data_IF_029788019618
#
_entry.id   IF_029788019618
#
_cell.length_a   1.000
_cell.length_b   1.000
_cell.length_c   1.000
_cell.angle_alpha   90.00
_cell.angle_beta   90.00
_cell.angle_gamma   90.00
#
_symmetry.space_group_name_H-M   'P 1'
#
loop_
_entity.id
_entity.type
_entity.pdbx_description
1 polymer ?
#
# COMPACT_ATOMS: atom_id res chain seq x y z
N UNK A 1 -13.22 11.00 -23.42
CA UNK A 1 -14.04 10.64 -22.43
C UNK A 1 -13.07 9.32 -21.74
N UNK A 2 -12.60 9.38 -20.76
CA UNK A 2 -11.74 8.36 -20.50
C UNK A 2 -12.79 7.64 -19.08
N UNK A 3 -13.55 6.30 -19.43
CA UNK A 3 -13.97 5.77 -18.27
C UNK A 3 -12.93 6.20 -17.35
N UNK A 4 -13.39 6.55 -15.96
CA UNK A 4 -12.27 6.39 -14.84
C UNK A 4 -12.84 4.95 -14.50
N UNK A 5 -11.49 4.20 -14.53
CA UNK A 5 -11.65 3.03 -13.92
C UNK A 5 -12.20 2.77 -12.96
N UNK A 6 -13.50 2.05 -12.31
CA UNK A 6 -14.59 1.75 -11.29
C UNK A 6 -13.04 0.82 -10.45
N UNK A 7 -12.03 2.05 -9.51
CA UNK A 7 -11.61 1.42 -8.10
C UNK A 7 -12.18 -0.54 -7.62
N UNK A 8 -11.56 -1.55 -8.14
CA UNK A 8 -12.60 -2.88 -7.63
C UNK A 8 -11.58 -2.55 -6.66
N UNK A 9 -12.47 -3.12 -5.78
CA UNK A 9 -12.51 -3.81 -4.13
C UNK A 9 -12.48 -4.91 -4.25
N UNK A 10 -10.38 -5.02 -3.91
CA UNK A 10 -10.64 -6.76 -4.05
C UNK A 10 -10.73 -7.44 -2.63
N UNK A 11 -11.61 -7.97 -2.39
CA UNK A 11 -12.36 -8.52 -1.23
C UNK A 11 -10.46 -9.71 -0.78
N UNK A 12 -10.37 -10.66 -0.77
CA UNK A 12 -9.35 -11.44 -0.91
C UNK A 12 -8.04 -10.92 -1.55
N UNK A 13 -7.01 -11.87 -0.75
CA UNK A 13 -5.48 -11.40 -1.02
C UNK A 13 -5.51 -12.15 -2.60
N UNK A 14 -5.73 -13.45 -2.89
CA UNK A 14 -6.10 -13.92 -3.92
C UNK A 14 -6.46 -12.96 -5.42
N UNK A 15 -7.25 -11.82 -5.71
CA UNK A 15 -7.50 -11.20 -6.26
C UNK A 15 -6.38 -9.97 -6.49
N UNK A 16 -5.66 -10.24 -5.89
CA UNK A 16 -4.29 -8.65 -6.37
C UNK A 16 -3.49 -9.64 -7.22
N UNK A 17 -3.28 -8.38 -8.09
CA UNK A 17 -2.04 -8.74 -9.15
C UNK A 17 -0.86 -7.84 -9.26
N UNK A 18 0.17 -8.42 -9.40
CA UNK A 18 0.54 -6.87 -9.98
C UNK A 18 0.42 -6.28 -11.02
N UNK A 19 0.39 -4.69 -10.64
CA UNK A 19 0.02 -3.88 -12.05
C UNK A 19 -1.67 -3.15 -11.74
N UNK A 20 -1.91 -3.72 -10.76
CA UNK A 20 -3.68 -3.95 -10.19
C UNK A 20 -3.17 -2.19 -9.51
N UNK A 21 -4.16 -1.45 -9.33
CA UNK A 21 -4.68 -0.18 -8.48
C UNK A 21 -5.65 -0.94 -7.94
N UNK A 22 -4.80 -0.74 -6.40
CA UNK A 22 -5.93 -1.31 -5.29
C UNK A 22 -6.84 -0.39 -4.29
N UNK A 23 -7.69 0.08 -3.96
CA UNK A 23 -8.12 0.90 -2.89
C UNK A 23 -7.53 0.65 -1.36
N UNK A 24 -6.42 1.77 -0.64
CA UNK A 24 -6.12 1.45 0.20
C UNK A 24 -7.37 0.24 1.08
N UNK A 25 -8.56 1.08 1.77
CA UNK A 25 -9.35 0.46 2.69
C UNK A 25 -9.50 -0.99 2.07
N UNK A 26 -9.69 -1.66 0.69
CA UNK A 26 -9.74 -3.21 0.45
C UNK A 26 -8.17 -3.24 1.12
N UNK A 27 -6.86 -2.87 0.84
CA UNK A 27 -6.09 -3.55 1.15
C UNK A 27 -5.93 -3.45 2.93
N UNK A 28 -6.56 -2.91 3.26
CA UNK A 28 -6.89 -2.69 5.17
C UNK A 28 -7.81 -4.28 5.22
N UNK A 29 -8.50 -4.09 4.63
CA UNK A 29 -9.64 -5.46 4.99
C UNK A 29 -8.79 -6.64 4.35
N UNK A 30 -8.04 -6.76 3.77
CA UNK A 30 -7.50 -7.76 3.95
C UNK A 30 -6.15 -8.41 4.64
N UNK A 31 -5.67 -7.11 5.28
CA UNK A 31 -4.31 -7.52 6.25
C UNK A 31 -5.21 -7.83 7.34
N UNK A 32 -6.16 -7.36 7.50
CA UNK A 32 -7.11 -7.46 8.97
C UNK A 32 -7.41 -9.10 9.11
N UNK A 33 -8.03 -9.60 7.66
CA UNK A 33 -8.54 -11.04 7.71
C UNK A 33 -8.01 -11.95 7.13
N UNK A 34 -7.20 -11.59 6.63
CA UNK A 34 -5.93 -12.88 5.83
C UNK A 34 -4.26 -12.90 6.63
N UNK A 35 -3.79 -13.78 6.62
CA UNK A 35 -2.49 -13.76 7.61
C UNK A 35 -1.22 -13.24 5.91
N UNK A 36 -1.06 -12.08 6.05
CA UNK A 36 -0.78 -11.82 5.32
C UNK A 36 0.11 -10.38 5.62
N UNK A 37 1.36 -9.73 4.87
CA UNK A 37 2.24 -8.94 5.64
C UNK A 37 1.64 -7.70 3.94
N UNK A 38 1.60 -6.84 4.29
CA UNK A 38 1.57 -5.49 3.16
C UNK A 38 2.47 -4.74 3.41
N UNK A 39 3.01 -4.32 2.74
CA UNK A 39 4.40 -2.78 2.94
C UNK A 39 3.82 -2.27 1.89
N UNK A 40 3.75 -0.75 2.10
CA UNK A 40 3.52 0.02 1.15
C UNK A 40 5.47 1.31 0.91
N UNK A 41 5.23 1.17 -0.09
CA UNK A 41 6.51 2.28 -0.49
C UNK A 41 6.20 3.61 -0.84
N UNK A 42 7.02 4.08 -0.79
CA UNK A 42 6.88 5.77 -1.34
C UNK A 42 7.73 6.14 -2.03
N UNK A 43 9.35 4.93 -2.61
CA UNK A 43 9.92 5.08 -3.21
C UNK A 43 9.82 4.42 -4.25
N UNK A 44 9.22 4.69 -5.50
CA UNK A 44 9.68 3.83 -6.59
C UNK A 44 10.36 2.85 -6.71
N UNK A 45 11.88 3.49 -6.96
CA UNK A 45 13.02 2.76 -7.42
C UNK A 45 13.18 1.13 -6.42
N UNK A 46 13.09 1.98 -5.15
CA UNK A 46 12.75 0.31 -4.34
C UNK A 46 11.64 -0.44 -4.30
N UNK A 47 10.60 0.31 -4.58
CA UNK A 47 9.82 -0.93 -4.72
C UNK A 47 9.03 -1.74 -6.01
N UNK A 48 10.48 -1.06 -6.99
CA UNK A 48 10.15 -1.81 -8.00
C UNK A 48 11.64 -3.29 -8.46
N UNK A 49 12.12 -2.03 -7.96
CA UNK A 49 14.17 -3.29 -8.26
C UNK A 49 14.71 -3.37 -6.94
N UNK A 50 14.00 -3.63 -5.65
CA UNK A 50 14.40 -3.98 -4.60
C UNK A 50 13.48 -5.14 -4.35
N UNK A 51 13.81 -5.31 -2.70
CA UNK A 51 13.19 -6.70 -2.01
C UNK A 51 13.06 -6.05 -0.64
N UNK A 52 12.46 -6.29 -0.11
CA UNK A 52 11.90 -5.67 1.56
C UNK A 52 13.03 -6.18 2.31
N UNK A 53 13.25 -7.24 2.25
CA UNK A 53 14.42 -8.08 3.04
C UNK A 53 15.73 -7.18 3.17
N UNK A 54 16.37 -6.85 1.80
CA UNK A 54 17.20 -5.93 1.68
C UNK A 54 16.70 -4.59 2.13
N UNK A 55 16.00 -4.04 1.71
CA UNK A 55 15.44 -2.58 2.09
C UNK A 55 15.20 -2.80 3.78
N UNK A 56 14.70 -3.48 4.32
CA UNK A 56 14.93 -3.65 5.91
C UNK A 56 16.20 -3.77 6.46
N UNK A 57 16.76 -4.44 5.73
CA UNK A 57 18.55 -4.61 6.50
C UNK A 57 19.18 -3.20 6.33
N UNK A 58 19.00 -2.83 5.31
CA UNK A 58 19.64 -1.15 5.08
C UNK A 58 18.55 -0.17 5.54
N UNK A 59 17.45 0.08 5.95
CA UNK A 59 17.08 1.39 6.42
C UNK A 59 16.33 0.64 8.05
N UNK A 60 16.33 -0.99 8.63
CA UNK A 60 15.58 -1.15 9.70
C UNK A 60 16.65 -0.37 10.67
N UNK A 61 17.15 0.30 11.06
CA UNK A 61 17.71 1.06 11.91
C UNK A 61 17.20 2.39 12.23
N UNK A 62 16.42 2.92 11.13
CA UNK A 62 15.42 4.16 11.06
C UNK A 62 14.13 4.02 12.06
N UNK A 63 13.28 5.08 12.64
CA UNK A 63 12.40 4.59 12.57
C UNK A 63 11.22 4.13 11.78
N UNK A 64 10.11 3.65 11.61
CA UNK A 64 9.29 3.22 10.92
C UNK A 64 8.68 4.08 10.36
N UNK A 65 8.68 5.18 10.47
CA UNK A 65 7.80 6.32 9.95
C UNK A 65 8.91 7.36 9.07
N UNK A 66 10.13 6.90 9.45
CA UNK A 66 11.36 7.26 8.34
C UNK A 66 11.55 6.63 7.32
N UNK A 67 11.28 5.41 7.60
CA UNK A 67 11.56 4.46 6.21
C UNK A 67 10.84 4.70 5.04
N UNK A 68 11.57 4.29 3.29
CA UNK A 68 11.03 4.74 2.24
C UNK A 68 9.98 3.52 2.18
N UNK A 69 9.30 3.01 3.18
CA UNK A 69 8.50 2.05 3.09
C UNK A 69 7.79 2.19 4.66
N UNK A 70 6.46 1.28 4.86
CA UNK A 70 5.96 1.10 5.94
C UNK A 70 5.10 -0.25 5.93
N UNK A 71 4.63 -1.00 6.79
CA UNK A 71 3.56 -1.68 7.60
C UNK A 71 2.22 -0.99 7.04
N UNK A 72 1.51 -1.30 6.27
CA UNK A 72 0.51 -0.82 5.66
C UNK A 72 -0.55 -0.62 7.23
N UNK A 73 -0.83 -1.27 8.07
CA UNK A 73 -1.64 -0.85 8.97
C UNK A 73 -1.20 0.01 10.20
N UNK A 74 -0.01 0.46 10.03
CA UNK A 74 0.85 1.27 11.18
C UNK A 74 0.79 2.45 9.92
N UNK A 75 0.85 2.96 8.82
CA UNK A 75 0.64 3.67 8.20
C UNK A 75 -0.66 4.27 8.25
N UNK A 76 -1.53 3.40 8.13
CA UNK A 76 -3.48 3.50 8.61
C UNK A 76 -3.23 4.39 10.19
N UNK A 77 -2.57 3.51 11.07
CA UNK A 77 -2.87 4.23 12.22
C UNK A 77 -2.27 6.02 12.47
N UNK A 78 -1.00 5.79 11.59
CA UNK A 78 -0.61 7.19 12.12
C UNK A 78 -1.07 7.83 11.21
N UNK A 79 -2.11 7.74 9.80
CA UNK A 79 -2.59 8.92 9.25
C UNK A 79 -3.76 9.39 9.65
N UNK A 80 -4.52 8.42 10.59
CA UNK A 80 -5.65 8.69 11.64
C UNK A 80 -5.31 9.35 12.93
N UNK A 81 -4.51 8.90 13.16
CA UNK A 81 -3.85 10.11 14.32
C UNK A 81 -3.67 11.81 13.83
N UNK A 82 -2.84 11.82 12.72
CA UNK A 82 -2.51 12.51 12.33
C UNK A 82 -4.06 13.93 11.72
N UNK A 83 -4.84 12.89 11.37
CA UNK A 83 -5.78 13.71 11.02
C UNK A 83 -7.21 13.00 11.01
N UNK A 84 -8.05 13.49 12.12
CA UNK A 84 -9.79 13.16 12.34
C UNK A 84 -10.40 12.81 11.50
N UNK A 85 -10.10 13.39 9.75
CA UNK A 85 -11.22 13.33 8.88
C UNK A 85 -10.43 12.21 7.83
N UNK A 86 -9.30 12.03 8.16
CA UNK A 86 -8.89 10.64 7.21
C UNK A 86 -9.61 9.58 6.59
N UNK A 87 -10.63 9.06 7.40
CA UNK A 87 -11.64 7.68 6.84
C UNK A 87 -12.35 8.93 6.07
N UNK A 88 -12.83 9.84 6.25
CA UNK A 88 -14.26 10.53 5.62
C UNK A 88 -13.77 10.89 4.18
N UNK A 89 -12.55 11.73 4.30
CA UNK A 89 -11.12 11.62 2.92
C UNK A 89 -11.62 10.47 1.96
N UNK A 90 -10.98 9.28 2.42
CA UNK A 90 -11.37 8.11 1.43
C UNK A 90 -12.31 7.86 1.33
N UNK A 91 -13.60 8.12 1.43
CA UNK A 91 -14.68 7.64 1.08
C UNK A 91 -15.01 8.94 -0.28
N UNK A 92 -14.23 10.18 -0.12
CA UNK A 92 -14.44 10.91 -1.04
C UNK A 92 -13.37 11.01 -2.21
N UNK A 93 -12.22 10.28 -2.24
CA UNK A 93 -11.29 10.05 -2.90
C UNK A 93 -10.40 9.13 -2.53
N UNK A 94 -10.68 7.59 -3.06
CA UNK A 94 -9.96 6.54 -3.02
C UNK A 94 -8.47 7.04 -2.77
N UNK A 95 -7.35 6.55 -2.23
CA UNK A 95 -6.33 6.08 -2.37
C UNK A 95 -5.97 4.89 -2.64
N UNK A 96 -5.55 4.99 -4.03
CA UNK A 96 -4.80 3.70 -4.84
C UNK A 96 -3.55 3.10 -4.57
N UNK A 97 -3.59 2.05 -3.90
CA UNK A 97 -1.93 1.58 -4.21
C UNK A 97 -1.40 1.14 -5.48
N UNK A 98 -0.89 1.07 -6.04
CA UNK A 98 -0.36 0.09 -7.46
C UNK A 98 0.36 -1.06 -6.40
N UNK A 99 -0.17 -2.43 -6.78
CA UNK A 99 0.42 -3.77 -6.34
C UNK A 99 1.63 -3.68 -7.38
N UNK A 100 2.66 -3.70 -7.00
CA UNK A 100 3.88 -3.78 -7.36
C UNK A 100 4.26 -5.40 -7.32
N UNK A 101 4.01 -6.25 -6.23
CA UNK A 101 4.61 -7.78 -6.48
C UNK A 101 3.61 -8.67 -5.00
N UNK A 102 3.83 -9.69 -4.92
CA UNK A 102 3.49 -10.66 -4.22
C UNK A 102 4.56 -11.77 -3.89
N UNK A 103 5.54 -11.31 -2.88
CA UNK A 103 6.27 -12.38 -2.71
C UNK A 103 5.66 -13.65 -1.78
N UNK A 104 6.00 -14.79 -1.78
CA UNK A 104 5.25 -15.98 -1.34
C UNK A 104 6.18 -16.66 -0.84
N UNK A 105 7.78 -16.38 -0.79
CA UNK A 105 8.63 -16.93 -0.14
C UNK A 105 8.77 -16.07 1.11
N UNK A 106 8.24 -16.92 2.64
CA UNK A 106 7.89 -17.05 4.07
C UNK A 106 6.41 -17.57 4.85
N UNK A 107 6.04 -17.79 5.71
CA UNK A 107 5.12 -17.99 6.33
C UNK A 107 3.97 -17.35 5.88
N UNK A 108 4.08 -15.99 5.42
CA UNK A 108 3.12 -15.30 5.16
C UNK A 108 3.04 -14.81 3.83
N UNK A 109 2.64 -14.46 2.95
CA UNK A 109 2.09 -14.21 1.70
C UNK A 109 2.52 -12.27 1.74
N UNK A 110 2.93 -11.88 1.59
CA UNK A 110 3.89 -10.25 1.68
C UNK A 110 3.44 -9.68 -0.29
N UNK A 111 2.80 -8.70 0.41
CA UNK A 111 1.95 -7.84 -0.71
C UNK A 111 3.19 -6.78 -0.51
N UNK A 112 3.61 -6.05 -1.87
CA UNK A 112 4.50 -5.10 -1.81
C UNK A 112 3.40 -4.00 -2.77
N UNK A 113 3.03 -2.69 -2.10
CA UNK A 113 2.39 -1.56 -3.04
C UNK A 113 3.43 -0.55 -2.52
N UNK A 114 3.05 0.52 -3.70
CA UNK A 114 3.15 1.71 -4.38
C UNK A 114 2.54 2.79 -4.17
N UNK A 115 2.41 3.70 -3.40
CA UNK A 115 1.47 4.93 -3.08
C UNK A 115 1.79 5.96 -3.75
N UNK A 116 0.71 6.40 -4.62
CA UNK A 116 0.79 7.38 -5.59
C UNK A 116 1.43 8.38 -5.47
N UNK A 117 1.83 9.09 -5.61
CA UNK A 117 2.58 10.08 -5.50
C UNK A 117 1.72 11.57 -5.66
N UNK A 118 1.72 12.80 -4.63
CA UNK A 118 1.43 14.28 -4.75
C UNK A 118 0.44 14.97 -6.26
N UNK A 119 1.51 14.52 -6.76
CA UNK A 119 1.18 14.98 -8.45
C UNK A 119 0.55 14.40 -9.06
N UNK A 120 0.62 12.73 -9.03
CA UNK A 120 -0.38 12.14 -9.16
C UNK A 120 -1.84 12.02 -8.94
N UNK A 121 -1.98 12.43 -7.76
CA UNK A 121 -3.53 12.59 -6.52
C UNK A 121 -3.88 13.48 -7.63
N UNK A 122 -3.40 14.71 -8.16
CA UNK A 122 -4.19 16.16 -8.20
C UNK A 122 -4.59 15.98 -10.04
N UNK A 123 -4.33 14.98 -10.20
CA UNK A 123 -4.63 15.21 -11.75
C UNK A 123 -5.51 14.51 -12.54
N UNK A 124 -6.96 13.58 -11.03
CA UNK A 124 -7.69 12.77 -11.73
C UNK A 124 -9.19 13.32 -10.99
#
# INVERSE_FOLDING_TARGET
>A
MMKAKKSTFPVVLANLVPGMAADIRALEQISLREPCEIIVYFEKDLAYNSTYDKDLAEYGKLREHERPFIQLPLFLEIQREMNSLFDEALKSIPLEVTIVRIETTGENPRVIGLLPFLDEMDMS
#
